data_IF_818438352192
#
_entry.id   IF_818438352192
#
_cell.length_a   1.000
_cell.length_b   1.000
_cell.length_c   1.000
_cell.angle_alpha   90.00
_cell.angle_beta   90.00
_cell.angle_gamma   90.00
#
_symmetry.space_group_name_H-M   'P 1'
#
loop_
_entity.id
_entity.type
_entity.pdbx_description
1 polymer ?
#
# COMPACT_ATOMS: atom_id res chain seq x y z
N UNK A 1 11.76 0.54 14.05
CA UNK A 1 11.14 1.31 13.24
C UNK A 1 11.21 2.28 14.84
N UNK A 2 11.42 3.80 14.33
CA UNK A 2 11.97 4.89 15.44
C UNK A 2 10.77 5.21 16.10
N UNK A 3 9.54 4.63 15.76
CA UNK A 3 8.49 5.19 16.39
C UNK A 3 7.81 4.24 17.57
N UNK A 4 8.65 2.50 17.48
CA UNK A 4 8.23 1.53 18.66
C UNK A 4 9.54 2.04 19.87
N UNK A 5 9.58 2.97 19.79
CA UNK A 5 10.30 3.43 21.31
C UNK A 5 9.44 4.05 22.15
N UNK A 6 8.49 4.36 21.95
CA UNK A 6 7.49 5.26 22.66
C UNK A 6 6.72 4.27 23.36
N UNK A 7 6.14 4.09 24.69
CA UNK A 7 5.10 3.13 25.12
C UNK A 7 4.24 3.69 25.26
N UNK A 8 3.31 4.91 24.53
CA UNK A 8 2.12 5.35 24.54
C UNK A 8 1.91 5.07 23.03
N UNK A 9 2.43 4.42 22.02
CA UNK A 9 1.90 4.10 20.79
C UNK A 9 2.22 3.02 19.86
N UNK A 10 0.63 2.94 19.49
CA UNK A 10 0.89 1.48 18.44
C UNK A 10 1.36 1.91 17.58
N UNK A 11 2.27 1.21 16.63
CA UNK A 11 3.26 1.83 15.31
C UNK A 11 2.30 0.39 14.41
N UNK A 12 1.50 0.56 13.45
CA UNK A 12 1.37 -0.52 12.40
C UNK A 12 1.81 -0.11 11.51
N UNK A 13 3.23 -1.05 11.03
CA UNK A 13 3.88 -1.08 9.80
C UNK A 13 2.93 -1.60 8.70
N UNK A 14 3.47 -0.96 7.36
CA UNK A 14 2.85 -1.64 5.59
C UNK A 14 2.77 -3.16 6.09
N UNK A 15 1.90 -3.86 5.92
CA UNK A 15 1.78 -5.23 6.20
C UNK A 15 2.30 -6.25 4.46
N UNK A 16 3.59 -5.51 3.91
CA UNK A 16 4.12 -5.84 3.12
C UNK A 16 4.52 -7.73 3.27
N UNK A 17 4.75 -8.38 4.23
CA UNK A 17 5.10 -9.34 4.67
C UNK A 17 4.02 -10.50 4.64
N UNK A 18 2.90 -10.04 4.48
CA UNK A 18 1.48 -10.57 4.29
C UNK A 18 1.55 -10.34 2.60
N UNK A 19 1.76 -10.15 1.70
CA UNK A 19 1.63 -9.33 0.56
C UNK A 19 2.76 -10.89 -0.15
N UNK A 20 4.00 -10.46 0.45
CA UNK A 20 4.77 -11.74 -0.02
C UNK A 20 4.69 -13.16 0.21
N UNK A 21 3.43 -13.46 1.32
CA UNK A 21 2.76 -15.06 1.37
C UNK A 21 1.55 -14.73 1.58
N UNK A 22 0.88 -15.17 0.70
CA UNK A 22 -0.91 -15.29 0.64
C UNK A 22 -0.66 -16.51 0.21
N UNK A 23 -1.18 -17.66 1.14
CA UNK A 23 -0.95 -18.81 1.17
C UNK A 23 0.25 -19.73 0.16
N UNK A 24 1.62 -19.27 0.75
CA UNK A 24 2.79 -19.63 -0.08
C UNK A 24 2.94 -18.87 -1.72
N UNK A 25 2.30 -17.69 -1.81
CA UNK A 25 2.39 -17.05 -3.12
C UNK A 25 3.07 -15.45 -2.88
N UNK A 26 4.08 -15.33 -3.48
CA UNK A 26 4.39 -13.90 -3.44
C UNK A 26 3.70 -13.02 -4.40
N UNK A 27 2.62 -12.35 -3.61
CA UNK A 27 1.99 -11.76 -4.84
C UNK A 27 2.15 -10.24 -4.97
N UNK A 28 3.25 -10.01 -4.63
CA UNK A 28 3.93 -8.58 -4.64
C UNK A 28 5.00 -8.70 -6.07
N UNK A 29 5.57 -10.22 -5.93
CA UNK A 29 6.67 -10.72 -6.83
C UNK A 29 5.68 -10.98 -8.67
N UNK A 30 4.60 -10.80 -7.83
CA UNK A 30 3.40 -11.16 -8.94
C UNK A 30 3.07 -10.34 -9.90
N UNK A 31 2.85 -9.06 -8.99
CA UNK A 31 2.36 -8.20 -9.56
C UNK A 31 3.54 -7.32 -10.23
N UNK A 32 4.58 -7.07 -9.52
CA UNK A 32 5.64 -6.82 -10.57
C UNK A 32 6.24 -7.01 -11.87
N UNK A 33 6.13 -8.69 -11.65
CA UNK A 33 6.62 -9.53 -12.91
C UNK A 33 5.52 -9.59 -14.01
N UNK A 34 4.06 -9.91 -13.61
CA UNK A 34 3.05 -9.79 -14.62
C UNK A 34 1.76 -8.64 -14.37
N UNK A 35 2.33 -7.19 -13.72
CA UNK A 35 1.12 -6.38 -13.49
C UNK A 35 0.00 -6.58 -14.44
N UNK A 36 -0.37 -6.83 -15.35
CA UNK A 36 -1.78 -6.94 -16.11
C UNK A 36 -2.13 -8.05 -15.50
N UNK A 37 -1.90 -9.18 -15.62
CA UNK A 37 -2.41 -10.13 -14.75
C UNK A 37 -3.05 -9.82 -12.96
N UNK A 38 -2.00 -9.51 -12.59
CA UNK A 38 -1.74 -9.55 -11.26
C UNK A 38 -2.12 -8.20 -10.39
N UNK A 39 -2.26 -6.88 -10.95
CA UNK A 39 -2.32 -5.58 -10.10
C UNK A 39 -3.45 -6.30 -9.97
N UNK A 40 -4.66 -6.22 -9.91
CA UNK A 40 -6.37 -6.53 -9.50
C UNK A 40 -6.62 -7.22 -8.16
N UNK A 41 -5.45 -8.44 -8.46
CA UNK A 41 -5.71 -9.21 -7.47
C UNK A 41 -4.69 -8.46 -6.16
N UNK A 42 -3.93 -8.08 -6.59
CA UNK A 42 -2.73 -7.52 -5.37
C UNK A 42 -3.76 -6.10 -5.01
N UNK A 43 -3.79 -5.61 -6.07
CA UNK A 43 -4.54 -3.80 -5.19
C UNK A 43 -5.81 -4.42 -4.11
N UNK A 44 -6.68 -5.61 -4.40
CA UNK A 44 -7.74 -5.34 -3.86
C UNK A 44 -7.13 -6.59 -2.31
N UNK A 45 -6.08 -7.42 -2.61
CA UNK A 45 -5.26 -7.21 -1.23
C UNK A 45 -4.76 -6.41 -0.21
N UNK A 46 -4.51 -5.20 -1.19
CA UNK A 46 -3.49 -4.11 0.00
C UNK A 46 -5.00 -3.46 0.13
N UNK A 47 -6.43 -2.98 -0.18
CA UNK A 47 -7.11 -2.46 -0.29
C UNK A 47 -7.77 -3.54 1.49
N UNK A 48 -7.74 -4.73 1.59
CA UNK A 48 -8.21 -5.43 3.14
C UNK A 48 -7.18 -5.35 3.97
N UNK A 49 -5.91 -5.36 3.74
CA UNK A 49 -5.04 -5.61 4.55
C UNK A 49 -4.51 -3.88 5.33
N UNK A 50 -4.86 -3.04 4.58
CA UNK A 50 -4.94 -1.22 4.91
C UNK A 50 -6.45 -1.34 5.37
N UNK A 51 -7.23 -1.66 5.36
CA UNK A 51 -8.65 -1.61 5.84
C UNK A 51 -8.58 -2.57 7.42
N UNK A 52 -7.67 -3.35 7.69
CA UNK A 52 -7.59 -4.67 8.83
C UNK A 52 -6.74 -3.41 9.72
N UNK A 53 -5.56 -2.36 9.21
CA UNK A 53 -4.88 -1.68 10.06
C UNK A 53 -5.51 -0.72 10.49
N UNK A 54 -6.85 -0.49 9.48
CA UNK A 54 -7.15 1.45 9.69
C UNK A 54 -8.38 0.84 10.91
N UNK A 55 -9.06 -0.11 10.98
CA UNK A 55 -10.23 -0.64 11.97
C UNK A 55 -9.73 -1.58 12.98
N UNK A 56 -7.90 -1.41 13.21
CA UNK A 56 -7.35 -2.32 14.59
C UNK A 56 -7.72 -1.43 15.86
N UNK A 57 -8.42 -1.18 16.24
CA UNK A 57 -8.54 -1.23 18.02
C UNK A 57 -7.43 -0.93 18.59
N UNK A 58 -6.54 0.40 18.93
CA UNK A 58 -5.56 0.42 19.69
C UNK A 58 -6.11 0.59 21.43
N UNK A 59 -5.14 -0.17 21.94
CA UNK A 59 -5.41 -0.41 23.48
C UNK A 59 -4.52 1.22 23.84
N UNK A 60 -3.82 2.09 23.07
CA UNK A 60 -3.02 2.95 23.42
C UNK A 60 -3.84 3.88 22.40
N UNK A 61 -3.33 5.64 23.26
CA UNK A 61 -4.16 7.12 22.82
C UNK A 61 -3.39 7.26 21.89
N UNK A 62 -2.32 6.68 20.81
CA UNK A 62 -1.72 7.26 19.59
C UNK A 62 -1.82 5.96 18.70
N UNK A 63 -2.09 5.97 17.47
CA UNK A 63 -2.20 5.03 16.74
C UNK A 63 -1.16 6.07 15.52
N UNK A 64 -0.02 5.23 15.35
CA UNK A 64 0.61 5.47 13.67
C UNK A 64 0.69 4.45 12.35
N UNK A 65 0.37 4.89 11.97
CA UNK A 65 0.27 3.87 10.45
C UNK A 65 1.25 4.63 9.35
N UNK A 66 2.23 3.48 8.75
CA UNK A 66 2.66 3.87 7.58
C UNK A 66 1.74 3.16 6.02
N UNK A 67 1.56 3.93 5.55
CA UNK A 67 0.44 3.96 4.58
C UNK A 67 -1.15 4.29 5.02
N UNK A 68 -1.71 3.87 4.06
CA UNK A 68 -3.35 3.98 4.46
C UNK A 68 -4.40 3.56 2.95
N UNK A 69 -5.19 3.53 3.10
CA UNK A 69 -6.33 3.02 1.96
C UNK A 69 -6.71 4.10 1.04
N UNK A 70 -5.98 5.70 1.34
CA UNK A 70 -6.45 6.53 0.81
C UNK A 70 -4.94 6.42 -0.12
N UNK A 71 -3.58 6.38 0.09
CA UNK A 71 -2.17 6.10 -0.71
C UNK A 71 -2.63 4.65 -1.06
N UNK A 72 -3.38 3.85 -1.01
CA UNK A 72 -3.53 2.49 -1.55
C UNK A 72 -4.89 3.07 -3.34
N UNK A 73 -5.20 4.24 -3.02
CA UNK A 73 -6.14 4.74 -4.39
C UNK A 73 -4.68 5.73 -5.08
N UNK A 74 -3.96 5.83 -4.75
CA UNK A 74 -2.78 6.32 -5.58
C UNK A 74 -2.39 5.52 -6.40
N UNK A 75 -2.21 4.34 -5.83
CA UNK A 75 -1.74 3.38 -6.93
C UNK A 75 -2.46 2.75 -7.89
N UNK A 76 -3.74 2.74 -7.34
CA UNK A 76 -4.76 2.49 -8.43
C UNK A 76 -5.08 3.57 -9.63
N UNK A 77 -4.85 4.39 -9.51
CA UNK A 77 -4.95 5.36 -10.08
C UNK A 77 -3.53 5.96 -11.53
N UNK A 78 -2.73 5.26 -10.20
CA UNK A 78 -1.23 4.91 -11.43
C UNK A 78 -1.70 4.40 -12.42
N UNK A 79 -2.23 3.02 -12.19
CA UNK A 79 -2.20 1.83 -12.80
C UNK A 79 -3.21 1.97 -14.06
N UNK A 80 -4.14 2.55 -13.55
CA UNK A 80 -5.25 3.25 -14.36
C UNK A 80 -4.75 3.95 -15.63
N UNK A 81 -4.22 5.13 -14.92
CA UNK A 81 -3.42 5.95 -16.21
C UNK A 81 -2.13 5.22 -17.11
N UNK A 82 -1.54 4.15 -16.52
CA UNK A 82 -0.61 3.41 -17.42
C UNK A 82 -1.59 2.16 -18.35
N UNK A 83 -2.72 2.19 -17.87
CA UNK A 83 -3.53 1.08 -18.55
C UNK A 83 -3.04 -0.18 -18.56
N UNK A 84 -2.78 -0.73 -17.24
CA UNK A 84 -2.13 -1.71 -16.51
C UNK A 84 -3.60 -2.60 -15.99
N UNK A 85 -4.76 -1.55 -15.42
CA UNK A 85 -5.77 -2.46 -15.22
C UNK A 85 -6.93 -2.20 -16.35
N UNK A 86 -7.64 -3.31 -16.16
CA UNK A 86 -9.35 -3.03 -17.49
C UNK A 86 -10.09 -2.33 -16.54
N UNK A 87 -10.81 -1.36 -17.52
CA UNK A 87 -11.72 -0.62 -16.62
C UNK A 87 -13.15 -1.08 -15.64
N UNK A 88 -13.00 -2.09 -15.98
CA UNK A 88 -14.20 -3.23 -15.05
C UNK A 88 -13.26 -3.35 -13.53
N UNK A 89 -12.36 -3.49 -13.49
CA UNK A 89 -11.17 -4.18 -12.49
C UNK A 89 -10.85 -2.61 -11.82
N UNK A 90 -11.23 -1.55 -12.41
CA UNK A 90 -10.78 -0.19 -11.50
C UNK A 90 -12.27 0.16 -11.43
N UNK A 91 -13.44 0.19 -11.73
CA UNK A 91 -14.60 -0.05 -11.25
C UNK A 91 -14.82 -1.08 -9.91
N UNK A 92 -14.47 -1.98 -10.12
CA UNK A 92 -14.69 -3.11 -9.08
C UNK A 92 -13.88 -2.50 -7.63
N UNK A 93 -12.71 -2.11 -8.07
CA UNK A 93 -11.68 -1.19 -6.92
C UNK A 93 -12.06 0.31 -6.01
N UNK A 94 -12.61 0.87 -7.02
CA UNK A 94 -13.17 2.38 -6.29
C UNK A 94 -14.52 1.60 -5.82
N UNK A 95 -15.19 1.01 -6.09
CA UNK A 95 -16.40 0.82 -5.22
C UNK A 95 -16.19 -0.09 -3.92
N UNK A 96 -15.45 -0.58 -4.38
CA UNK A 96 -14.39 -1.31 -3.12
C UNK A 96 -14.45 -0.57 -1.96
N UNK A 97 -13.25 0.92 -2.47
CA UNK A 97 -12.79 1.96 -1.87
C UNK A 97 -14.25 2.46 -1.24
N UNK A 98 -15.04 3.44 -2.17
CA UNK A 98 -15.75 4.08 -1.55
C UNK A 98 -16.87 3.24 -0.53
N UNK A 99 -17.11 2.21 -0.70
CA UNK A 99 -17.97 1.66 0.41
C UNK A 99 -17.36 1.58 1.72
N UNK A 100 -15.85 1.26 1.34
CA UNK A 100 -15.06 1.05 2.76
C UNK A 100 -15.01 2.31 3.82
N UNK A 101 -14.82 3.35 2.83
CA UNK A 101 -14.69 4.76 3.34
C UNK A 101 -15.57 4.85 4.30
N UNK A 102 -17.50 4.51 3.58
CA UNK A 102 -18.42 5.09 4.28
C UNK A 102 -18.76 4.08 5.24
N UNK A 103 -18.46 2.77 5.17
CA UNK A 103 -19.25 1.75 6.47
C UNK A 103 -17.87 1.49 7.40
N UNK A 104 -16.73 1.44 7.23
CA UNK A 104 -15.43 1.08 8.23
C UNK A 104 -14.80 1.84 9.38
N UNK A 105 -15.61 3.04 9.19
CA UNK A 105 -15.60 3.59 10.39
C UNK A 105 -13.93 4.26 10.64
N UNK A 106 -13.21 4.72 9.40
CA UNK A 106 -11.60 5.12 8.83
C UNK A 106 -11.66 6.66 9.40
N UNK A 107 -11.08 6.15 10.53
CA UNK A 107 -10.43 7.77 11.56
C UNK A 107 -8.83 7.99 10.89
N UNK A 108 -8.87 9.44 10.78
CA UNK A 108 -7.85 9.79 10.19
C UNK A 108 -7.20 11.20 10.40
N UNK A 109 -6.72 11.39 11.67
CA UNK A 109 -6.90 12.95 12.63
C UNK A 109 -5.52 14.04 12.35
N UNK A 110 -4.54 13.19 11.13
CA UNK A 110 -3.33 13.76 10.40
C UNK A 110 -2.29 12.88 9.23
N UNK A 111 -1.98 13.11 8.31
CA UNK A 111 -1.30 12.64 7.32
C UNK A 111 -0.37 13.61 7.52
N UNK A 112 1.25 12.87 7.60
CA UNK A 112 2.15 13.32 7.33
C UNK A 112 2.61 12.76 6.28
N UNK A 113 2.99 13.94 5.66
CA UNK A 113 3.48 13.61 3.88
C UNK A 113 5.02 13.57 3.89
N UNK A 114 5.69 12.76 3.72
CA UNK A 114 7.40 12.52 3.71
C UNK A 114 7.79 12.55 2.12
N UNK A 115 7.53 13.92 1.70
CA UNK A 115 7.65 14.60 0.48
C UNK A 115 9.79 14.23 0.47
N UNK A 116 10.12 13.53 -0.93
CA UNK A 116 11.12 13.33 -1.38
C UNK A 116 10.95 13.31 -3.22
N UNK A 117 12.37 13.81 -3.32
CA UNK A 117 12.75 13.58 -5.20
C UNK A 117 12.70 12.10 -5.31
N UNK A 118 12.21 11.85 -6.81
CA UNK A 118 11.99 10.60 -7.56
C UNK A 118 13.57 9.62 -7.63
N UNK A 119 14.63 10.64 -7.60
CA UNK A 119 16.05 10.44 -7.93
C UNK A 119 16.72 9.21 -6.48
N UNK A 120 15.82 10.66 -5.20
CA UNK A 120 16.63 9.94 -3.77
C UNK A 120 15.43 8.73 -3.26
N UNK A 121 14.26 8.21 -3.87
CA UNK A 121 13.92 7.31 -3.83
C UNK A 121 14.13 5.93 -4.18
N UNK A 122 14.73 6.04 -5.43
CA UNK A 122 15.24 5.08 -6.61
C UNK A 122 16.41 4.76 -5.47
N UNK A 123 17.12 5.39 -5.55
CA UNK A 123 18.45 5.37 -5.12
C UNK A 123 18.17 4.27 -3.16
N UNK A 124 17.53 4.75 -2.75
CA UNK A 124 16.46 4.46 -1.52
C UNK A 124 16.18 2.60 -1.89
N UNK A 125 15.66 2.43 -2.26
CA UNK A 125 15.44 0.97 -3.29
C UNK A 125 16.22 0.53 -3.77
N UNK A 126 17.31 0.54 -4.49
CA UNK A 126 18.77 0.15 -4.99
C UNK A 126 19.13 -0.27 -3.36
N UNK A 127 19.77 0.49 -2.77
CA UNK A 127 20.37 0.76 -0.95
C UNK A 127 19.73 -0.58 -0.63
N UNK A 128 18.62 -0.66 -0.55
CA UNK A 128 17.29 -1.66 0.46
C UNK A 128 17.01 -3.01 -0.64
N UNK A 129 17.16 -3.08 -1.77
CA UNK A 129 18.13 -4.40 -2.33
C UNK A 129 16.97 -5.47 -2.44
N UNK A 130 15.41 -5.18 -2.57
CA UNK A 130 14.43 -5.97 -2.56
C UNK A 130 14.07 -6.63 -3.56
N UNK A 131 14.13 -7.90 -3.99
CA UNK A 131 14.49 -8.54 -4.84
C UNK A 131 13.35 -8.29 -6.25
N UNK A 132 12.01 -8.18 -5.05
CA UNK A 132 10.99 -7.45 -6.37
C UNK A 132 10.94 -6.21 -6.92
N UNK A 133 11.36 -5.35 -6.16
CA UNK A 133 11.38 -4.05 -6.53
C UNK A 133 12.32 -3.53 -7.90
N UNK A 134 13.83 -4.59 -7.96
CA UNK A 134 14.48 -4.91 -8.77
C UNK A 134 14.44 -4.21 -10.23
N UNK A 135 12.89 -4.47 -10.76
CA UNK A 135 12.48 -3.79 -12.65
C UNK A 135 11.70 -2.89 -12.06
N UNK A 136 11.81 -2.05 -10.77
CA UNK A 136 11.07 -0.66 -11.09
C UNK A 136 11.96 -0.08 -11.82
N UNK A 137 11.56 0.98 -12.65
CA UNK A 137 12.11 2.06 -13.10
C UNK A 137 12.17 3.66 -12.56
N UNK A 138 12.78 4.47 -12.78
CA UNK A 138 12.79 5.87 -12.38
C UNK A 138 11.45 6.43 -12.76
N UNK A 139 11.01 6.73 -14.11
CA UNK A 139 9.78 6.60 -14.65
C UNK A 139 8.95 6.64 -13.91
N UNK A 140 8.67 5.33 -13.38
CA UNK A 140 7.50 5.01 -12.58
C UNK A 140 7.34 5.19 -11.02
N UNK A 141 8.62 6.36 -10.88
CA UNK A 141 8.27 7.18 -9.71
C UNK A 141 8.44 8.22 -9.84
N UNK A 142 8.07 8.83 -11.12
CA UNK A 142 7.94 10.30 -11.17
C UNK A 142 6.57 10.23 -11.75
#
# INVERSE_FOLDING_TARGET
>A
SHFKQFNNTTVLQEPVELWRNVAGTNLLELMYTNPRRYSFLFQSYVQLTMLQLHTYESGMPYKIMERSVFSSRCFIETMKRSKILEDVEIMVLEDWYDWCIQNANIVTDLIIYLRTSPDVVYERMKTRARKEENCVSLEYLQ
#
